data_IF_492356631203
#
_entry.id   IF_492356631203
#
_cell.length_a   1.000
_cell.length_b   1.000
_cell.length_c   1.000
_cell.angle_alpha   90.00
_cell.angle_beta   90.00
_cell.angle_gamma   90.00
#
_symmetry.space_group_name_H-M   'P 1'
#
loop_
_entity.id
_entity.type
_entity.pdbx_description
1 polymer ?
#
# COMPACT_ATOMS: atom_id res chain seq x y z
N UNK A 1 -28.55 86.99 6.00
CA UNK A 1 -30.03 88.10 5.76
C UNK A 1 -30.70 87.23 4.75
N UNK A 2 -32.16 87.35 5.75
CA UNK A 2 -33.76 86.90 5.02
C UNK A 2 -33.51 85.45 4.93
N UNK A 3 -34.57 84.88 5.80
CA UNK A 3 -35.37 84.65 5.92
C UNK A 3 -36.81 84.37 4.26
N UNK A 4 -37.87 83.38 4.70
CA UNK A 4 -38.92 83.06 5.95
C UNK A 4 -39.50 82.12 4.64
N UNK A 5 -40.36 81.21 5.23
CA UNK A 5 -41.43 80.41 4.57
C UNK A 5 -41.72 79.10 5.33
N UNK A 6 -42.75 79.53 6.57
CA UNK A 6 -43.62 78.35 7.24
C UNK A 6 -44.83 77.97 5.83
N UNK A 7 -45.12 76.69 6.30
CA UNK A 7 -46.47 75.96 5.92
C UNK A 7 -46.52 74.49 6.80
N UNK A 8 -47.01 74.40 7.72
CA UNK A 8 -48.46 74.04 7.82
C UNK A 8 -48.72 72.67 8.07
N UNK A 9 -48.85 72.39 9.09
CA UNK A 9 -49.33 71.01 10.22
C UNK A 9 -50.57 70.39 9.25
N UNK A 10 -50.40 69.55 8.47
CA UNK A 10 -51.58 68.67 7.78
C UNK A 10 -51.88 67.41 8.48
N UNK A 11 -52.57 66.94 9.73
CA UNK A 11 -52.60 65.74 10.49
C UNK A 11 -53.31 65.01 8.85
N UNK A 12 -52.57 64.03 8.30
CA UNK A 12 -53.41 62.95 7.52
C UNK A 12 -53.52 61.89 7.99
N UNK A 13 -55.21 61.18 8.18
CA UNK A 13 -55.74 60.20 8.77
C UNK A 13 -55.14 58.99 8.12
N UNK A 14 -54.78 57.90 8.75
CA UNK A 14 -54.36 56.55 8.43
C UNK A 14 -55.28 55.90 7.39
N UNK A 15 -54.91 55.22 6.40
CA UNK A 15 -55.37 54.84 5.19
C UNK A 15 -54.14 53.90 5.08
N UNK A 16 -55.07 52.59 5.77
CA UNK A 16 -53.75 50.95 5.90
C UNK A 16 -53.83 50.45 4.47
N UNK A 17 -53.37 51.11 3.81
CA UNK A 17 -53.51 50.04 2.30
C UNK A 17 -52.34 49.18 2.27
N UNK A 18 -52.97 47.92 2.69
CA UNK A 18 -52.59 46.45 2.50
C UNK A 18 -51.87 46.16 1.58
N UNK A 19 -50.31 46.55 1.03
CA UNK A 19 -50.01 46.01 -0.59
C UNK A 19 -49.09 44.66 0.31
N UNK A 20 -50.19 43.65 0.02
CA UNK A 20 -49.37 42.48 0.00
C UNK A 20 -48.47 42.21 -1.45
N UNK A 21 -46.97 42.52 -0.84
CA UNK A 21 -46.11 42.48 -2.06
C UNK A 21 -45.72 41.28 -2.44
N UNK A 22 -46.30 40.38 -2.94
CA UNK A 22 -45.80 39.00 -3.35
C UNK A 22 -44.46 39.03 -3.99
N UNK A 23 -43.30 39.01 -2.87
CA UNK A 23 -41.94 38.87 -3.16
C UNK A 23 -41.24 37.53 -4.07
N UNK A 24 -41.25 37.68 -5.35
CA UNK A 24 -40.80 37.04 -6.27
C UNK A 24 -39.38 36.59 -5.49
N UNK A 25 -39.09 35.60 -4.68
CA UNK A 25 -37.97 34.72 -4.47
C UNK A 25 -37.75 33.82 -5.07
N UNK A 26 -36.25 34.62 -5.82
CA UNK A 26 -36.43 33.65 -7.25
C UNK A 26 -34.78 32.93 -5.55
N UNK A 27 -35.62 31.74 -6.13
CA UNK A 27 -34.82 30.31 -5.24
C UNK A 27 -33.92 30.28 -6.15
N UNK A 28 -32.77 30.82 -6.01
CA UNK A 28 -31.50 30.51 -6.74
C UNK A 28 -31.01 29.03 -5.94
N UNK A 29 -31.22 28.01 -6.86
CA UNK A 29 -30.82 26.63 -6.62
C UNK A 29 -29.37 26.57 -5.94
N UNK A 30 -28.77 26.25 -5.24
CA UNK A 30 -27.08 26.58 -4.39
C UNK A 30 -26.79 25.50 -6.19
N UNK A 31 -25.93 26.42 -6.72
CA UNK A 31 -24.71 25.05 -7.35
C UNK A 31 -24.30 24.33 -6.80
N UNK A 32 -24.60 22.86 -7.01
CA UNK A 32 -23.80 22.20 -6.32
C UNK A 32 -22.71 21.74 -7.38
N UNK A 33 -21.43 22.62 -7.03
CA UNK A 33 -20.50 22.51 -8.05
C UNK A 33 -20.36 21.03 -8.29
N UNK A 34 -20.16 20.52 -9.68
CA UNK A 34 -20.32 19.48 -9.94
C UNK A 34 -19.24 18.66 -8.94
N UNK A 35 -19.75 17.69 -8.41
CA UNK A 35 -19.09 16.81 -7.94
C UNK A 35 -17.91 15.95 -8.76
N UNK A 36 -16.90 16.14 -8.33
CA UNK A 36 -16.06 15.40 -10.29
C UNK A 36 -16.12 14.01 -8.96
N UNK A 37 -16.75 13.20 -10.06
CA UNK A 37 -16.71 11.92 -9.58
C UNK A 37 -15.80 11.53 -9.03
N UNK A 38 -15.62 11.00 -8.17
CA UNK A 38 -14.44 10.34 -7.35
C UNK A 38 -13.91 9.46 -7.70
N UNK A 39 -12.42 9.42 -9.09
CA UNK A 39 -12.24 9.16 -9.41
C UNK A 39 -12.01 7.16 -9.43
N UNK A 40 -12.45 6.39 -9.88
CA UNK A 40 -12.58 5.62 -9.43
C UNK A 40 -10.75 4.65 -10.06
N UNK A 41 -10.13 4.15 -8.27
CA UNK A 41 -9.34 3.75 -8.74
C UNK A 41 -9.59 2.52 -8.32
N UNK A 42 -8.92 1.70 -9.31
CA UNK A 42 -8.99 0.35 -9.85
C UNK A 42 -8.22 -0.42 -9.21
N UNK A 43 -7.14 -0.12 -8.18
CA UNK A 43 -6.17 -1.57 -7.74
C UNK A 43 -6.60 -1.25 -6.06
N UNK A 44 -7.00 -2.02 -5.56
CA UNK A 44 -7.81 -1.83 -3.91
C UNK A 44 -7.16 -3.19 -3.15
N UNK A 45 -6.77 -2.25 -1.70
CA UNK A 45 -5.87 -3.30 -0.88
C UNK A 45 -6.82 -3.84 -0.39
N UNK A 46 -8.23 -3.84 -0.44
CA UNK A 46 -9.28 -4.70 0.02
C UNK A 46 -9.31 -5.76 -0.43
N UNK A 47 -8.88 -6.13 -2.20
CA UNK A 47 -9.07 -7.20 -3.01
C UNK A 47 -8.75 -8.87 -2.41
N UNK A 48 -9.19 -9.66 -3.18
CA UNK A 48 -8.59 -11.09 -2.82
C UNK A 48 -6.84 -11.15 -3.12
N UNK A 49 -6.13 -11.54 -2.35
CA UNK A 49 -4.78 -11.86 -2.49
C UNK A 49 -4.43 -11.95 -3.84
N UNK A 50 -3.94 -11.72 -4.70
CA UNK A 50 -2.92 -12.28 -5.93
C UNK A 50 -4.07 -11.13 -7.04
N UNK A 51 -5.19 -10.03 -6.60
CA UNK A 51 -5.97 -9.56 -7.34
C UNK A 51 -4.90 -7.95 -8.55
N UNK A 52 -4.64 -7.42 -7.44
CA UNK A 52 -4.07 -6.49 -7.51
C UNK A 52 -2.61 -6.66 -8.23
N UNK A 53 -1.94 -7.56 -7.99
CA UNK A 53 -0.50 -8.17 -9.18
C UNK A 53 -1.22 -8.54 -10.34
N UNK A 54 -2.14 -9.46 -10.30
CA UNK A 54 -2.48 -9.84 -11.82
C UNK A 54 -3.12 -8.13 -12.62
N UNK A 55 -3.73 -7.79 -11.54
CA UNK A 55 -4.05 -6.36 -12.87
C UNK A 55 -3.15 -5.45 -12.78
N UNK A 56 -2.29 -5.12 -11.86
CA UNK A 56 -1.03 -4.61 -12.22
C UNK A 56 -0.11 -5.02 -13.66
N UNK A 57 0.15 -6.35 -13.49
CA UNK A 57 0.89 -7.22 -14.65
C UNK A 57 0.05 -6.80 -16.25
N UNK A 58 -1.48 -7.06 -16.38
CA UNK A 58 -2.41 -7.24 -17.46
C UNK A 58 -2.05 -5.14 -18.01
N UNK A 59 -2.07 -4.36 -16.88
CA UNK A 59 -1.36 -2.88 -17.15
C UNK A 59 -0.63 -2.40 -17.49
N UNK A 60 0.85 -2.87 -17.05
CA UNK A 60 2.32 -3.24 -17.55
C UNK A 60 3.06 -4.99 -17.32
N UNK A 61 2.82 -5.65 -18.54
CA UNK A 61 3.12 -6.52 -18.50
C UNK A 61 4.61 -6.54 -18.70
N UNK A 62 4.94 -7.44 -17.37
CA UNK A 62 6.36 -7.66 -16.90
C UNK A 62 7.23 -8.61 -17.51
N UNK A 63 8.06 -8.06 -18.19
CA UNK A 63 9.52 -9.08 -19.16
C UNK A 63 9.71 -10.13 -18.43
N UNK A 64 10.07 -11.21 -19.20
CA UNK A 64 10.74 -12.24 -18.32
C UNK A 64 11.95 -12.04 -17.58
N UNK A 65 12.22 -12.24 -16.72
CA UNK A 65 13.25 -11.60 -15.52
C UNK A 65 12.90 -10.56 -15.35
N UNK A 66 11.65 -9.59 -15.01
CA UNK A 66 11.12 -8.69 -13.98
C UNK A 66 10.95 -9.21 -12.63
N UNK A 67 12.17 -8.82 -11.61
CA UNK A 67 12.47 -9.37 -10.52
C UNK A 67 11.89 -7.94 -9.72
N UNK A 68 11.35 -8.38 -8.75
CA UNK A 68 11.44 -7.49 -7.46
C UNK A 68 12.48 -8.09 -6.06
N UNK A 69 13.87 -7.52 -5.62
CA UNK A 69 14.37 -8.43 -4.41
C UNK A 69 13.97 -7.68 -3.47
N UNK A 70 13.20 -8.67 -2.37
CA UNK A 70 12.60 -8.20 -0.61
C UNK A 70 13.61 -8.73 0.10
N UNK A 71 13.43 -7.89 1.25
CA UNK A 71 14.66 -8.70 2.66
C UNK A 71 13.43 -8.39 3.33
N UNK A 72 13.17 -9.53 4.08
CA UNK A 72 12.28 -9.64 5.43
C UNK A 72 13.13 -9.26 6.87
N UNK A 73 12.23 -8.37 7.21
CA UNK A 73 12.80 -7.47 8.44
C UNK A 73 12.18 -8.08 9.61
N UNK A 74 12.52 -8.98 10.63
CA UNK A 74 11.81 -9.07 11.75
C UNK A 74 12.53 -8.57 13.09
N UNK A 75 11.93 -8.28 14.44
CA UNK A 75 12.62 -8.46 15.60
C UNK A 75 13.97 -9.39 16.08
N UNK A 76 13.51 -10.79 15.55
CA UNK A 76 14.45 -11.74 16.17
C UNK A 76 14.35 -12.46 14.89
N UNK A 77 15.72 -13.09 14.79
CA UNK A 77 16.02 -14.60 13.64
C UNK A 77 14.79 -15.57 13.69
N UNK A 78 14.48 -16.04 12.28
CA UNK A 78 13.56 -16.91 11.90
C UNK A 78 13.95 -18.11 11.12
N UNK A 79 12.92 -18.90 10.98
CA UNK A 79 12.76 -19.80 9.74
C UNK A 79 12.03 -19.03 8.53
N UNK A 80 12.42 -19.00 7.16
CA UNK A 80 11.64 -18.15 5.93
C UNK A 80 11.49 -19.15 4.98
N UNK A 81 10.78 -19.62 4.76
CA UNK A 81 10.28 -20.29 3.59
C UNK A 81 9.35 -19.40 2.68
N UNK A 82 9.61 -19.49 1.17
CA UNK A 82 8.74 -18.97 0.20
C UNK A 82 7.99 -19.81 -1.18
N UNK A 83 6.52 -20.31 -0.61
CA UNK A 83 6.06 -20.65 -2.07
C UNK A 83 6.25 -20.37 -3.07
N UNK A 84 7.01 -21.29 -4.18
CA UNK A 84 7.58 -20.86 -5.90
C UNK A 84 7.01 -21.84 -6.55
N UNK A 85 7.33 -21.83 -7.91
CA UNK A 85 7.38 -22.56 -9.41
C UNK A 85 5.91 -23.41 -8.93
N UNK A 86 5.36 -23.86 -9.84
CA UNK A 86 3.99 -24.41 -10.34
C UNK A 86 4.22 -26.10 -11.10
N UNK A 87 3.94 -27.21 -9.80
CA UNK A 87 3.07 -26.87 -7.98
C UNK A 87 3.95 -26.23 -7.45
N UNK A 88 3.36 -25.13 -6.34
CA UNK A 88 4.49 -24.73 -5.05
C UNK A 88 4.98 -25.33 -4.60
N UNK A 89 6.25 -25.07 -4.27
CA UNK A 89 7.37 -25.51 -3.55
C UNK A 89 8.10 -24.99 -2.37
N UNK A 90 8.48 -25.28 -1.36
CA UNK A 90 8.92 -24.70 -0.58
C UNK A 90 10.58 -24.29 -0.39
N UNK A 91 10.60 -22.99 -1.17
CA UNK A 91 12.45 -22.36 -1.32
C UNK A 91 12.88 -21.57 0.53
N UNK A 92 13.68 -22.14 1.12
CA UNK A 92 14.36 -21.61 2.34
C UNK A 92 14.89 -20.74 1.71
N UNK A 93 14.63 -19.16 2.66
CA UNK A 93 15.35 -17.86 2.00
C UNK A 93 16.66 -17.94 2.95
N UNK A 94 17.68 -18.02 2.49
CA UNK A 94 19.28 -17.73 3.12
C UNK A 94 18.91 -15.80 3.49
N UNK A 95 19.05 -15.70 4.68
CA UNK A 95 19.07 -13.72 5.11
C UNK A 95 18.06 -13.38 4.64
N UNK A 96 16.90 -14.11 4.97
CA UNK A 96 15.38 -13.38 4.92
C UNK A 96 15.25 -12.77 3.19
N UNK A 97 16.27 -13.42 2.15
CA UNK A 97 15.85 -12.52 1.31
C UNK A 97 15.76 -13.02 0.05
N UNK A 98 15.16 -12.84 -1.21
CA UNK A 98 14.85 -13.29 -2.56
C UNK A 98 14.62 -11.97 -3.41
N UNK A 99 14.75 -12.65 -5.07
CA UNK A 99 13.94 -12.27 -6.20
C UNK A 99 12.93 -12.59 -5.94
N UNK A 100 11.16 -11.87 -6.19
CA UNK A 100 10.14 -12.08 -6.72
C UNK A 100 9.53 -11.73 -7.99
N UNK A 101 9.36 -12.24 -9.02
CA UNK A 101 8.76 -12.12 -9.84
C UNK A 101 7.55 -10.82 -9.80
N UNK A 102 7.70 -9.72 -10.73
CA UNK A 102 6.60 -8.97 -11.19
C UNK A 102 5.42 -9.86 -11.78
N UNK A 103 4.08 -9.17 -10.89
CA UNK A 103 2.84 -10.11 -11.39
C UNK A 103 2.48 -10.84 -10.71
N UNK A 104 2.73 -11.54 -9.53
CA UNK A 104 2.71 -12.36 -8.97
C UNK A 104 2.25 -12.71 -7.59
N UNK A 105 2.21 -12.93 -7.15
CA UNK A 105 1.49 -13.48 -5.38
C UNK A 105 2.46 -14.68 -4.67
N UNK A 106 3.15 -14.16 -3.70
CA UNK A 106 4.26 -15.18 -3.22
C UNK A 106 3.77 -15.66 -1.74
N UNK A 107 3.47 -16.39 -0.97
CA UNK A 107 2.84 -17.10 0.05
C UNK A 107 4.38 -17.35 0.64
N UNK A 108 4.79 -16.51 2.19
CA UNK A 108 5.65 -17.51 3.02
C UNK A 108 5.29 -18.39 3.83
N UNK A 109 5.95 -18.69 4.79
CA UNK A 109 5.96 -19.86 6.03
C UNK A 109 7.17 -19.09 6.67
N UNK A 110 6.64 -18.35 7.60
CA UNK A 110 7.85 -17.61 8.74
C UNK A 110 7.33 -18.79 10.34
N UNK A 111 8.61 -19.28 10.62
CA UNK A 111 8.59 -20.04 11.81
C UNK A 111 10.17 -19.90 12.84
N UNK A 112 9.45 -20.40 14.17
CA UNK A 112 10.86 -19.98 14.96
C UNK A 112 11.13 -19.14 15.50
N UNK A 113 9.99 -17.54 15.82
CA UNK A 113 10.41 -16.72 16.02
C UNK A 113 10.21 -16.72 17.49
N UNK A 114 11.33 -15.92 18.47
CA UNK A 114 11.33 -16.20 19.83
C UNK A 114 10.43 -15.90 20.74
N UNK A 115 10.26 -14.67 20.41
CA UNK A 115 8.76 -13.93 21.04
C UNK A 115 7.43 -15.03 20.98
N UNK A 116 7.58 -15.73 19.95
CA UNK A 116 6.32 -16.06 19.35
C UNK A 116 6.49 -18.02 18.91
N UNK A 117 6.74 -18.74 20.25
CA UNK A 117 6.99 -20.19 20.10
C UNK A 117 5.68 -20.84 19.64
N UNK A 118 6.52 -21.76 18.56
CA UNK A 118 5.44 -22.57 17.99
C UNK A 118 4.47 -21.96 16.91
N UNK A 119 4.73 -20.83 16.90
CA UNK A 119 3.94 -20.37 15.80
C UNK A 119 4.47 -20.16 14.70
N UNK A 120 3.27 -20.23 13.44
CA UNK A 120 3.45 -20.54 12.25
C UNK A 120 3.02 -19.36 11.44
N UNK A 121 3.15 -18.70 10.75
CA UNK A 121 3.12 -17.60 10.30
C UNK A 121 2.95 -17.46 8.47
N UNK A 122 2.28 -16.98 8.16
CA UNK A 122 1.50 -17.43 6.94
C UNK A 122 1.35 -16.06 5.57
N UNK A 123 2.49 -15.05 6.02
CA UNK A 123 2.36 -13.93 5.28
C UNK A 123 1.93 -14.15 3.33
N UNK A 124 1.41 -12.86 3.11
CA UNK A 124 1.51 -12.82 1.73
C UNK A 124 2.33 -11.71 1.11
N UNK A 125 2.82 -11.82 -0.02
CA UNK A 125 3.60 -10.86 -0.98
C UNK A 125 2.68 -10.73 -2.15
N UNK A 126 1.90 -10.03 -3.02
CA UNK A 126 1.91 -9.08 -4.18
C UNK A 126 2.88 -8.62 -4.75
N UNK A 127 3.51 -8.81 -5.91
CA UNK A 127 4.43 -7.67 -6.18
C UNK A 127 3.95 -7.17 -7.58
N UNK A 128 3.60 -5.95 -7.74
CA UNK A 128 2.99 -5.27 -8.09
C UNK A 128 3.95 -4.14 -9.24
N UNK A 129 5.18 -4.12 -9.17
CA UNK A 129 6.16 -3.11 -9.86
C UNK A 129 7.68 -3.80 -9.34
N UNK A 130 8.59 -2.87 -9.96
CA UNK A 130 10.27 -3.35 -10.15
C UNK A 130 10.20 -1.51 -9.10
N UNK A 131 11.90 -1.69 -8.43
CA UNK A 131 12.33 -1.10 -7.68
C UNK A 131 12.79 -0.03 -9.10
N UNK A 132 13.18 -0.34 -10.19
CA UNK A 132 14.02 0.15 -11.48
C UNK A 132 15.20 0.10 -10.81
N UNK A 133 16.08 -0.42 -10.55
CA UNK A 133 17.70 -0.33 -9.67
C UNK A 133 18.45 0.03 -11.10
N UNK A 134 19.23 0.28 -11.24
CA UNK A 134 20.80 0.57 -12.10
C UNK A 134 21.05 -1.50 -12.59
N UNK A 135 21.23 -1.52 -13.89
CA UNK A 135 21.11 -3.12 -14.47
C UNK A 135 22.34 -3.88 -13.56
N UNK A 136 22.06 -4.91 -13.03
CA UNK A 136 23.15 -5.73 -12.28
C UNK A 136 23.47 -5.46 -10.73
N UNK A 137 22.59 -4.19 -10.35
CA UNK A 137 22.74 -3.82 -8.71
C UNK A 137 20.82 -4.24 -8.54
N UNK A 138 20.23 -4.80 -9.06
CA UNK A 138 19.06 -5.38 -8.66
C UNK A 138 18.75 -5.61 -7.07
N UNK A 139 19.56 -6.36 -5.99
CA UNK A 139 19.88 -7.08 -5.14
C UNK A 139 20.34 -6.09 -4.01
N UNK A 140 21.11 -5.04 -4.44
CA UNK A 140 21.36 -3.94 -3.60
C UNK A 140 20.40 -3.01 -3.04
N UNK A 141 19.52 -3.08 -4.24
CA UNK A 141 18.05 -2.09 -3.73
C UNK A 141 16.96 -3.56 -3.98
N UNK A 142 17.07 -4.06 -2.93
CA UNK A 142 15.83 -4.72 -2.10
C UNK A 142 15.22 -3.97 -1.78
N UNK A 143 13.62 -4.45 -1.62
CA UNK A 143 12.56 -3.75 -0.70
C UNK A 143 12.68 -4.40 0.56
N UNK A 144 12.73 -3.36 1.57
CA UNK A 144 12.64 -4.11 2.95
C UNK A 144 10.95 -4.26 3.45
N UNK A 145 10.87 -5.93 3.94
CA UNK A 145 9.72 -6.17 4.43
C UNK A 145 9.52 -6.48 6.06
N UNK A 146 9.41 -4.86 6.69
CA UNK A 146 9.32 -5.06 7.86
C UNK A 146 7.87 -5.57 8.70
N UNK A 147 7.78 -7.07 9.30
CA UNK A 147 7.00 -7.10 10.22
C UNK A 147 7.03 -6.76 12.01
N UNK A 148 6.29 -5.62 12.92
CA UNK A 148 6.52 -6.01 13.98
C UNK A 148 6.06 -6.87 14.83
N UNK A 149 7.02 -6.93 16.02
CA UNK A 149 5.75 -8.01 17.14
C UNK A 149 4.36 -7.25 16.83
N UNK A 150 4.03 -5.76 17.51
CA UNK A 150 2.39 -5.95 17.34
C UNK A 150 1.99 -6.08 16.29
N UNK A 151 2.39 -5.88 14.91
CA UNK A 151 1.59 -6.73 13.93
C UNK A 151 1.12 -8.28 13.87
N UNK A 152 2.72 -8.63 14.32
CA UNK A 152 2.28 -10.07 14.16
C UNK A 152 1.69 -10.20 15.58
N UNK A 153 1.43 -9.85 16.66
CA UNK A 153 0.45 -10.36 18.26
C UNK A 153 -1.21 -9.23 17.16
N UNK A 154 -1.73 -8.54 16.95
CA UNK A 154 -2.50 -8.10 16.30
C UNK A 154 -2.65 -9.33 15.28
N UNK A 155 -1.92 -10.06 14.24
CA UNK A 155 -2.35 -11.37 13.52
C UNK A 155 -3.01 -12.47 14.24
N UNK A 156 -2.42 -12.98 15.12
CA UNK A 156 -2.39 -13.67 16.10
C UNK A 156 -4.03 -13.85 16.86
N UNK A 157 -4.23 -12.71 17.14
CA UNK A 157 -5.63 -11.96 17.93
C UNK A 157 -6.89 -11.93 16.59
N UNK A 158 -6.50 -12.53 15.81
CA UNK A 158 -7.22 -12.72 14.59
C UNK A 158 -7.62 -11.12 13.65
N UNK A 159 -6.84 -10.78 13.50
CA UNK A 159 -6.99 -9.28 12.78
C UNK A 159 -6.03 -9.54 11.51
N UNK A 160 -6.09 -8.79 10.20
CA UNK A 160 -5.77 -8.77 8.98
C UNK A 160 -5.20 -7.97 9.24
N UNK A 161 -3.80 -7.92 8.88
CA UNK A 161 -1.98 -6.89 8.64
C UNK A 161 -2.07 -6.70 7.67
N UNK A 162 -2.61 -5.12 6.45
CA UNK A 162 -2.28 -4.84 5.54
C UNK A 162 -0.85 -4.03 5.45
N UNK A 163 -0.25 -4.62 4.44
CA UNK A 163 0.47 -2.96 3.95
C UNK A 163 1.46 -2.92 3.12
N UNK A 164 1.08 -1.84 2.29
CA UNK A 164 1.67 -1.32 1.04
C UNK A 164 2.75 -0.58 0.72
N UNK A 165 3.43 -1.30 0.17
CA UNK A 165 5.57 -0.73 0.30
C UNK A 165 4.98 0.10 -1.18
N UNK A 166 5.83 1.57 -1.27
CA UNK A 166 6.11 2.19 -2.64
C UNK A 166 7.28 2.81 -2.63
N UNK A 167 7.75 3.20 -3.77
CA UNK A 167 9.25 3.61 -3.61
C UNK A 167 8.82 5.28 -3.82
N UNK A 168 9.13 6.45 -2.92
CA UNK A 168 9.21 7.84 -3.16
C UNK A 168 9.50 7.95 -4.42
N UNK A 169 9.01 8.99 -5.14
CA UNK A 169 9.03 9.70 -6.21
C UNK A 169 10.05 10.82 -5.54
N UNK A 170 11.52 10.81 -6.48
CA UNK A 170 12.57 12.02 -5.95
C UNK A 170 11.90 13.52 -6.25
N UNK A 171 11.11 13.79 -6.39
CA UNK A 171 10.49 14.91 -6.61
C UNK A 171 10.24 15.52 -6.05
N UNK A 172 9.21 15.02 -5.05
CA UNK A 172 8.45 15.12 -4.56
C UNK A 172 8.82 14.51 -2.55
N UNK A 173 9.89 13.49 -2.70
CA UNK A 173 10.43 12.98 -1.68
C UNK A 173 11.55 14.04 -0.72
N UNK A 174 11.14 13.86 1.04
CA UNK A 174 11.72 14.44 1.98
C UNK A 174 12.93 14.93 1.96
N UNK A 175 13.76 16.16 1.56
CA UNK A 175 15.09 16.20 2.00
C UNK A 175 15.82 16.00 3.50
N UNK A 176 14.88 15.75 4.18
CA UNK A 176 15.30 14.93 5.67
C UNK A 176 15.95 13.56 5.48
N UNK A 177 16.95 13.02 6.16
CA UNK A 177 17.31 11.57 5.63
C UNK A 177 16.27 10.76 6.91
N UNK A 178 15.57 9.58 6.65
CA UNK A 178 14.38 9.04 7.38
C UNK A 178 15.84 8.45 8.33
N UNK A 179 15.75 8.82 9.66
CA UNK A 179 16.18 7.79 10.52
C UNK A 179 16.44 6.50 10.44
N UNK A 180 15.89 6.04 9.95
CA UNK A 180 15.67 4.21 9.76
C UNK A 180 14.99 3.60 8.35
N UNK A 181 15.37 4.63 7.40
CA UNK A 181 14.91 4.42 5.91
C UNK A 181 13.43 4.32 5.45
N UNK A 182 12.65 3.91 6.80
CA UNK A 182 10.88 3.95 6.36
C UNK A 182 10.45 4.60 7.13
N UNK A 183 9.21 5.23 6.67
CA UNK A 183 8.33 5.39 6.73
C UNK A 183 7.10 5.12 6.88
N UNK A 184 6.40 4.43 8.19
CA UNK A 184 5.14 4.09 8.16
C UNK A 184 4.57 4.63 8.79
N UNK A 185 2.99 4.95 8.36
CA UNK A 185 1.81 5.79 8.08
C UNK A 185 0.65 4.26 8.42
N UNK A 186 -0.15 5.39 9.57
CA UNK A 186 -0.98 4.17 9.64
C UNK A 186 -2.44 4.58 9.22
N UNK A 187 -3.20 4.04 8.66
CA UNK A 187 -4.56 4.60 7.95
C UNK A 187 -5.61 4.22 8.73
N UNK A 188 -6.79 4.77 8.50
CA UNK A 188 -8.26 3.94 8.83
C UNK A 188 -8.93 3.11 7.72
N UNK A 189 -9.16 1.94 8.09
CA UNK A 189 -9.80 1.05 7.48
C UNK A 189 -10.92 1.29 6.20
N UNK A 190 -11.23 2.34 5.97
CA UNK A 190 -11.99 2.90 5.05
C UNK A 190 -10.86 3.73 4.27
N UNK A 191 -9.71 4.07 4.56
CA UNK A 191 -8.81 4.21 3.15
C UNK A 191 -8.46 3.45 2.57
N UNK A 192 -8.34 3.74 1.14
CA UNK A 192 -7.66 2.92 -0.12
C UNK A 192 -6.09 3.06 0.17
N UNK A 193 -5.21 2.15 1.08
CA UNK A 193 -3.98 2.08 1.17
C UNK A 193 -3.07 2.29 -0.49
N UNK A 194 -3.75 1.74 -1.47
CA UNK A 194 -3.03 1.86 -2.63
C UNK A 194 -3.00 3.11 -3.26
N UNK A 195 -3.99 3.84 -2.81
CA UNK A 195 -4.27 5.27 -3.64
C UNK A 195 -3.44 6.06 -2.84
N UNK A 196 -3.46 6.28 -1.55
CA UNK A 196 -2.87 6.86 0.25
C UNK A 196 -1.01 7.14 -0.77
N UNK A 197 -0.31 5.11 -1.11
CA UNK A 197 0.35 4.51 -1.45
C UNK A 197 1.06 5.77 -2.77
N UNK A 198 0.08 5.31 -3.76
CA UNK A 198 -0.12 6.20 -4.98
C UNK A 198 0.31 7.85 -5.22
N UNK A 199 -0.10 8.45 -3.89
CA UNK A 199 0.03 10.24 -3.96
C UNK A 199 1.12 10.26 -3.17
N UNK A 200 1.96 9.39 -2.73
CA UNK A 200 3.72 10.02 -1.92
C UNK A 200 4.21 8.99 -3.21
N UNK A 201 4.28 8.08 -4.11
CA UNK A 201 5.01 7.47 -4.57
C UNK A 201 4.78 5.80 -5.76
N UNK A 202 5.42 5.31 -5.62
CA UNK A 202 5.17 4.39 -6.66
C UNK A 202 4.53 3.27 -5.67
N UNK A 203 3.22 2.05 -5.95
CA UNK A 203 3.56 1.26 -5.08
C UNK A 203 4.39 0.09 -5.64
N UNK A 204 4.76 -0.97 -4.88
CA UNK A 204 6.04 -2.33 -4.90
C UNK A 204 5.10 -2.83 -4.73
N UNK A 205 4.73 -3.16 -3.51
CA UNK A 205 4.30 -4.80 -2.83
C UNK A 205 3.19 -4.27 -2.32
N UNK A 206 1.94 -4.91 -2.02
CA UNK A 206 1.22 -5.48 -1.15
C UNK A 206 1.70 -6.62 -0.17
N UNK A 207 1.60 -6.00 1.51
CA UNK A 207 1.83 -7.61 2.02
C UNK A 207 0.56 -7.89 2.99
N UNK A 208 0.32 -8.87 3.36
CA UNK A 208 -0.58 -9.31 4.45
C UNK A 208 -0.35 -10.30 4.98
N UNK A 209 -0.43 -10.18 6.70
CA UNK A 209 -0.24 -10.78 7.64
C UNK A 209 -1.48 -11.45 8.27
N UNK A 210 -1.87 -12.09 9.26
CA UNK A 210 -3.11 -12.34 9.71
C UNK A 210 -3.95 -13.24 8.96
N UNK A 211 -3.62 -13.95 7.61
CA UNK A 211 -4.31 -14.61 7.04
C UNK A 211 -4.82 -15.71 7.46
N UNK A 212 -5.25 -16.72 6.25
CA UNK A 212 -5.74 -18.48 6.53
C UNK A 212 -4.75 -19.01 7.05
N UNK A 213 -3.95 -19.98 7.89
CA UNK A 213 -3.29 -20.97 7.88
C UNK A 213 -3.95 -22.14 6.98
N UNK A 214 -2.99 -22.83 6.32
CA UNK A 214 -3.17 -24.38 5.77
C UNK A 214 -3.62 -25.45 6.60
N UNK A 215 -5.03 -25.95 6.36
CA UNK A 215 -5.29 -27.34 7.16
C UNK A 215 -4.66 -28.08 6.82
N UNK A 216 -3.51 -28.89 8.31
CA UNK A 216 -3.03 -29.98 7.39
C UNK A 216 -3.48 -31.74 7.35
N UNK A 217 -4.61 -31.80 7.15
CA UNK A 217 -5.38 -32.56 6.65
C UNK A 217 -6.02 -32.41 4.76
N UNK A 218 -6.12 -30.86 4.82
CA UNK A 218 -6.55 -30.57 3.10
C UNK A 218 -4.73 -30.14 2.42
N UNK A 219 -4.92 -30.56 1.53
CA UNK A 219 -3.41 -30.47 0.80
C UNK A 219 -4.14 -29.68 -0.71
N UNK A 220 -4.48 -28.50 -0.52
CA UNK A 220 -5.12 -27.31 -1.00
C UNK A 220 -4.17 -26.96 -1.49
N UNK A 221 -3.08 -27.07 -2.43
CA UNK A 221 -1.90 -26.41 -3.24
C UNK A 221 -2.31 -24.77 -3.40
N UNK A 222 -3.87 -24.60 -3.72
CA UNK A 222 -3.87 -23.11 -4.28
C UNK A 222 -3.71 -22.48 -3.01
N UNK A 223 -3.64 -22.70 -1.65
CA UNK A 223 -3.61 -22.11 -1.04
C UNK A 223 -1.78 -21.20 -0.85
N UNK A 224 -0.79 -22.00 -1.73
CA UNK A 224 0.39 -21.82 -1.68
C UNK A 224 0.37 -20.74 -2.42
N UNK A 225 -0.22 -20.42 -3.75
CA UNK A 225 -0.16 -19.23 -4.56
C UNK A 225 -0.21 -19.73 -5.50
N UNK A 226 -0.10 -18.55 -6.49
CA UNK A 226 -0.02 -19.23 -8.42
C UNK A 226 1.20 -20.04 -8.34
N UNK A 227 2.07 -19.95 -7.36
CA UNK A 227 3.41 -20.58 -8.11
C UNK A 227 4.67 -20.29 -9.19
N UNK A 228 4.67 -18.73 -8.85
CA UNK A 228 5.63 -17.45 -9.66
C UNK A 228 6.88 -18.21 -9.17
N UNK A 229 8.35 -17.96 -10.22
CA UNK A 229 9.48 -18.19 -10.23
C UNK A 229 9.83 -17.21 -8.65
N UNK A 230 10.55 -17.75 -8.32
CA UNK A 230 11.72 -16.91 -7.35
C UNK A 230 13.20 -17.05 -7.76
N UNK A 231 14.26 -15.74 -7.48
CA UNK A 231 15.36 -15.60 -7.44
C UNK A 231 16.09 -16.09 -6.32
N UNK A 232 17.05 -17.07 -5.99
CA UNK A 232 17.72 -16.79 -4.42
C UNK A 232 19.59 -16.46 -4.90
N UNK A 233 19.62 -15.31 -4.24
CA UNK A 233 20.99 -14.73 -5.07
C UNK A 233 22.23 -16.19 -4.77
N UNK A 234 22.76 -16.43 -5.16
CA UNK A 234 24.24 -17.20 -5.59
C UNK A 234 24.90 -16.83 -4.51
N UNK A 235 25.20 -17.22 -3.26
CA UNK A 235 25.87 -16.32 -2.12
C UNK A 235 26.11 -16.09 -0.45
N UNK A 236 25.45 -17.14 -0.51
CA UNK A 236 25.23 -17.82 0.88
C UNK A 236 26.13 -18.19 1.20
N UNK A 237 27.07 -18.85 0.19
CA UNK A 237 28.75 -19.58 0.76
C UNK A 237 29.39 -18.22 0.94
N UNK A 238 30.21 -17.96 2.00
CA UNK A 238 30.90 -17.20 2.01
C UNK A 238 32.04 -16.71 0.96
N UNK A 239 31.53 -15.74 -0.21
CA UNK A 239 33.16 -15.58 -1.19
C UNK A 239 34.90 -15.53 -0.05
N UNK A 240 35.27 -16.24 -0.29
CA UNK A 240 36.69 -15.81 0.41
C UNK A 240 37.44 -14.42 -0.07
N UNK A 241 37.99 -13.71 1.01
CA UNK A 241 38.11 -12.54 0.44
C UNK A 241 39.55 -12.49 -0.20
N UNK A 242 38.78 -12.92 -1.40
CA UNK A 242 40.72 -12.95 -2.85
C UNK A 242 39.83 -13.10 -4.25
N UNK A 243 39.50 -11.92 -4.85
CA UNK A 243 39.02 -12.19 -6.25
C UNK A 243 38.84 -10.52 -6.26
N UNK A 244 39.43 -9.34 -5.86
CA UNK A 244 39.81 -7.94 -6.12
C UNK A 244 40.81 -7.90 -8.00
N UNK A 245 40.75 -7.61 -8.40
CA UNK A 245 41.23 -7.62 -10.19
C UNK A 245 42.43 -6.84 -9.12
N UNK A 246 43.73 -6.65 -9.48
CA UNK A 246 44.73 -5.74 -9.33
C UNK A 246 44.75 -4.38 -10.31
N UNK A 247 44.21 -2.89 -9.92
CA UNK A 247 44.60 -1.92 -11.09
C UNK A 247 45.20 -2.18 -12.27
#
# INVERSE_FOLDING_TARGET
MLRTGYSTIARLTLVAALFVTTGIASAQSPLIPPQTPARHYPLRHDQPPGMNAYWAGMIRQPGPGDFTFVKLELSSPASIEAFAFNPPRPIPLAQNFCGMAVGQLYRMKITGLEQFPGVELYPTVEVLDRTHPPVGREAEFAVPVRLTDEEIEQALSGRLVTKVIYVEQPQVASPFPTTDGMVVETLTPDRNLLKAADQRGRPILIVRLGARTPDPLDQDLSFYGPGGPILVPAGSQALPPSALPPN
#
